data_IF_390727858159
#
_entry.id   IF_390727858159
#
_cell.length_a   1.000
_cell.length_b   1.000
_cell.length_c   1.000
_cell.angle_alpha   90.00
_cell.angle_beta   90.00
_cell.angle_gamma   90.00
#
_symmetry.space_group_name_H-M   'P 1'
#
loop_
_entity.id
_entity.type
_entity.pdbx_description
1 polymer ?
#
# COMPACT_ATOMS: atom_id res chain seq x y z
N UNK A 1 4.69 -20.47 0.85
CA UNK A 1 4.18 -19.90 -0.20
C UNK A 1 3.00 -18.98 1.11
N UNK A 2 2.58 -19.09 2.43
CA UNK A 2 1.82 -18.43 3.13
C UNK A 2 2.63 -17.92 3.98
N UNK A 3 3.37 -18.41 4.28
CA UNK A 3 4.95 -17.11 5.50
C UNK A 3 5.35 -16.29 4.13
N UNK A 4 5.53 -16.39 3.45
CA UNK A 4 6.46 -15.66 2.39
C UNK A 4 5.37 -14.30 2.19
N UNK A 5 3.76 -14.64 2.26
CA UNK A 5 2.75 -13.68 1.52
C UNK A 5 2.34 -12.61 3.00
N UNK A 6 2.61 -13.62 4.50
CA UNK A 6 2.51 -12.99 5.62
C UNK A 6 3.87 -11.95 5.75
N UNK A 7 4.84 -12.05 5.15
CA UNK A 7 5.83 -11.40 5.39
C UNK A 7 5.82 -9.87 4.47
N UNK A 8 5.03 -9.96 3.40
CA UNK A 8 4.89 -8.71 2.34
C UNK A 8 3.61 -8.38 3.13
N UNK A 9 3.05 -8.73 3.98
CA UNK A 9 1.52 -8.10 4.00
C UNK A 9 1.87 -7.42 5.54
N UNK A 10 3.13 -7.77 6.22
CA UNK A 10 3.39 -6.78 7.78
C UNK A 10 4.29 -5.81 7.14
N UNK A 11 5.03 -6.38 5.97
CA UNK A 11 6.36 -5.24 5.71
C UNK A 11 5.47 -3.93 5.06
N UNK A 12 4.47 -4.49 3.91
CA UNK A 12 4.18 -3.51 3.10
C UNK A 12 3.10 -2.79 4.09
N UNK A 13 2.27 -3.44 4.83
CA UNK A 13 0.77 -2.76 5.97
C UNK A 13 1.35 -2.06 6.67
N UNK A 14 2.78 -2.44 7.47
CA UNK A 14 3.23 -1.23 8.27
C UNK A 14 3.80 0.16 7.08
N UNK A 15 4.60 -0.19 5.96
CA UNK A 15 5.03 0.80 5.34
C UNK A 15 3.75 1.94 4.84
N UNK A 16 2.68 1.14 4.06
CA UNK A 16 1.93 1.65 3.62
C UNK A 16 0.87 2.76 4.67
N UNK A 17 0.80 2.10 6.11
CA UNK A 17 -0.11 3.03 7.08
C UNK A 17 0.92 4.32 8.01
N UNK A 18 2.34 4.15 7.31
CA UNK A 18 3.03 4.77 8.38
C UNK A 18 2.85 6.11 7.07
N UNK A 19 3.69 5.84 5.74
CA UNK A 19 3.47 6.50 4.68
C UNK A 19 2.08 7.34 4.25
N UNK A 20 1.11 6.88 4.79
CA UNK A 20 -0.74 7.20 5.04
C UNK A 20 -0.73 8.57 6.17
N UNK A 21 -0.05 8.24 7.03
CA UNK A 21 -0.32 8.93 7.88
C UNK A 21 0.84 10.31 7.65
N UNK A 22 2.17 9.84 7.32
CA UNK A 22 2.97 10.68 6.46
C UNK A 22 1.92 12.21 5.70
N UNK A 23 0.80 11.58 4.62
CA UNK A 23 0.56 12.22 3.76
C UNK A 23 -0.91 13.70 4.52
N UNK A 24 -1.10 12.85 5.80
CA UNK A 24 -2.23 13.96 6.93
C UNK A 24 -1.06 14.98 7.19
N UNK A 25 0.37 14.47 8.11
CA UNK A 25 1.32 15.30 8.51
C UNK A 25 2.32 16.31 7.86
N UNK A 26 2.61 15.52 6.72
CA UNK A 26 3.85 16.41 5.61
C UNK A 26 4.92 16.95 6.90
N UNK A 27 5.67 16.16 7.79
CA UNK A 27 6.47 16.71 8.59
C UNK A 27 7.61 17.50 7.77
N UNK A 28 8.52 18.81 8.17
CA UNK A 28 9.57 18.92 8.06
C UNK A 28 10.70 18.19 7.82
N UNK A 29 12.11 18.67 7.48
CA UNK A 29 13.12 17.60 7.21
C UNK A 29 12.67 16.09 6.53
N UNK A 30 11.60 15.55 5.76
CA UNK A 30 11.97 14.45 4.73
C UNK A 30 12.60 14.10 4.30
N UNK A 31 13.39 13.27 3.83
CA UNK A 31 14.15 12.84 3.21
C UNK A 31 14.28 13.56 1.75
N UNK A 32 15.65 13.39 1.22
CA UNK A 32 15.32 14.00 -0.48
C UNK A 32 14.15 12.93 -1.11
N UNK A 33 14.61 11.92 -1.11
CA UNK A 33 13.85 10.80 -2.17
C UNK A 33 12.05 10.60 -1.57
N UNK A 34 11.69 11.50 -0.64
CA UNK A 34 10.19 12.00 -0.50
C UNK A 34 9.79 13.36 -0.29
N UNK A 35 10.84 14.19 -1.08
CA UNK A 35 10.77 15.69 -1.53
C UNK A 35 9.38 15.91 -2.40
N UNK A 36 8.85 14.95 -2.90
CA UNK A 36 7.85 15.18 -3.61
C UNK A 36 6.85 14.99 -2.68
N UNK A 37 6.46 15.21 -1.35
CA UNK A 37 5.08 15.14 -1.01
C UNK A 37 4.82 16.80 -0.28
N UNK A 38 6.03 17.73 -0.69
CA UNK A 38 5.88 18.65 -0.38
C UNK A 38 5.30 20.00 -1.35
N UNK A 39 5.20 18.70 -2.84
CA UNK A 39 4.39 19.53 -4.03
C UNK A 39 3.43 19.07 -4.17
N UNK A 40 2.71 18.14 -3.79
CA UNK A 40 1.40 17.14 -3.48
C UNK A 40 0.31 18.05 -3.56
N UNK A 41 -0.65 17.82 -3.74
CA UNK A 41 -1.71 19.01 -3.22
C UNK A 41 -2.74 18.05 -2.03
N UNK A 42 -3.18 19.20 -1.15
CA UNK A 42 -3.76 19.14 -0.35
C UNK A 42 -5.05 17.80 -0.40
N UNK A 43 -5.75 17.76 -1.43
CA UNK A 43 -6.56 16.84 -1.81
C UNK A 43 -5.57 15.47 -2.20
N UNK A 44 -4.80 15.34 -2.94
CA UNK A 44 -3.79 14.19 -3.12
C UNK A 44 -3.29 13.00 -2.46
N UNK A 45 -2.89 14.61 -0.96
CA UNK A 45 -2.60 14.07 0.28
C UNK A 45 -4.00 13.34 0.74
N UNK A 46 -4.58 13.36 1.02
CA UNK A 46 -6.08 13.10 1.61
C UNK A 46 -6.24 11.87 1.38
N UNK A 47 -6.36 12.08 -0.49
CA UNK A 47 -7.22 10.87 -0.59
C UNK A 47 -6.32 9.21 -0.77
N UNK A 48 -4.52 9.56 -1.11
CA UNK A 48 -3.75 8.69 -1.36
C UNK A 48 -3.65 8.05 0.43
N UNK A 49 -3.65 9.18 1.41
CA UNK A 49 -2.73 9.42 2.44
C UNK A 49 -4.12 7.95 3.31
N UNK A 50 -5.41 8.45 3.30
CA UNK A 50 -6.60 7.48 3.55
C UNK A 50 -6.68 6.16 2.78
N UNK A 51 -6.33 6.08 1.75
CA UNK A 51 -5.95 4.96 0.87
C UNK A 51 -4.96 3.74 1.39
N UNK A 52 -3.84 4.42 1.62
CA UNK A 52 -3.19 3.91 2.36
C UNK A 52 -2.59 3.00 3.48
N UNK A 53 -3.86 4.09 4.15
CA UNK A 53 -3.77 3.59 6.03
C UNK A 53 -4.94 2.78 6.01
N UNK A 54 -5.91 2.64 5.20
CA UNK A 54 -6.96 1.44 5.21
C UNK A 54 -6.45 0.35 4.74
N UNK A 55 -5.58 0.31 3.28
CA UNK A 55 -4.88 -0.78 2.70
C UNK A 55 -3.70 -1.35 4.08
N UNK A 56 -2.95 -0.18 4.06
CA UNK A 56 -2.37 -0.79 5.06
C UNK A 56 -2.83 -1.55 6.19
N UNK A 57 -3.55 -1.24 6.88
CA UNK A 57 -4.32 -2.18 8.04
C UNK A 57 -4.97 -3.36 7.91
N UNK A 58 -6.14 -2.99 5.95
CA UNK A 58 -6.35 -4.25 5.30
C UNK A 58 -5.44 -5.45 5.05
N UNK A 59 -4.06 -5.39 5.49
CA UNK A 59 -3.24 -6.39 4.64
C UNK A 59 -2.89 -7.31 6.16
N UNK A 60 -2.66 -6.29 7.30
CA UNK A 60 -2.81 -7.34 8.60
C UNK A 60 -3.81 -7.61 9.28
N UNK A 61 -4.98 -6.51 9.80
CA UNK A 61 -5.80 -6.95 10.85
C UNK A 61 -6.66 -8.37 10.37
N UNK A 62 -7.25 -7.85 8.97
CA UNK A 62 -8.21 -9.28 8.77
C UNK A 62 -7.00 -10.55 8.88
N UNK A 63 -6.19 -10.68 8.58
CA UNK A 63 -5.78 -12.06 8.94
C UNK A 63 -5.63 -12.48 10.28
N UNK A 64 -5.01 -11.27 11.29
CA UNK A 64 -4.82 -11.55 12.72
C UNK A 64 -6.08 -12.03 13.18
N UNK A 65 -7.60 -11.38 12.97
CA UNK A 65 -7.99 -11.49 13.72
C UNK A 65 -9.26 -12.58 12.97
N UNK A 66 -8.93 -13.16 11.91
CA UNK A 66 -9.24 -13.94 10.99
C UNK A 66 -11.22 -13.27 11.05
N UNK A 67 -11.34 -12.20 10.82
CA UNK A 67 -12.37 -11.20 10.55
C UNK A 67 -12.61 -10.60 9.29
N UNK A 68 -13.43 -10.66 8.24
CA UNK A 68 -13.76 -10.02 7.22
C UNK A 68 -12.20 -10.36 6.00
N UNK A 69 -11.60 -11.64 6.42
CA UNK A 69 -10.17 -11.84 5.69
C UNK A 69 -10.22 -11.56 4.13
N UNK A 70 -11.61 -11.36 3.17
CA UNK A 70 -11.57 -10.43 1.93
C UNK A 70 -10.94 -9.39 2.00
N UNK A 71 -10.83 -8.48 2.99
CA UNK A 71 -10.05 -7.33 2.70
C UNK A 71 -8.60 -6.89 2.52
N UNK A 72 -7.93 -8.20 2.45
CA UNK A 72 -7.12 -8.30 2.39
C UNK A 72 -6.55 -8.56 1.17
N UNK A 73 -6.84 -9.17 0.45
CA UNK A 73 -6.99 -9.33 -1.50
C UNK A 73 -7.57 -7.77 -1.98
N UNK A 74 -8.82 -7.18 -1.28
CA UNK A 74 -9.10 -6.35 -1.86
C UNK A 74 -8.04 -5.25 -1.44
N UNK A 75 -7.41 -4.95 -0.49
CA UNK A 75 -6.58 -3.69 0.01
C UNK A 75 -4.90 -3.73 -1.11
N UNK A 76 -5.01 -5.03 -1.02
CA UNK A 76 -3.52 -5.10 -1.85
C UNK A 76 -4.10 -4.70 -3.00
N UNK A 77 -5.29 -5.19 -4.44
CA UNK A 77 -5.86 -4.53 -5.55
C UNK A 77 -6.33 -2.87 -5.36
N UNK A 78 -6.46 -2.53 -3.98
CA UNK A 78 -6.21 -0.73 -4.16
C UNK A 78 -5.32 0.02 -3.88
N UNK A 79 -4.35 -1.12 -3.12
CA UNK A 79 -2.63 -0.50 -3.40
C UNK A 79 -1.80 -0.22 -5.01
N UNK A 80 -2.50 -1.40 -5.17
CA UNK A 80 -2.32 -1.24 -7.37
C UNK A 80 -2.54 -0.24 -7.71
N UNK A 81 -3.38 0.10 -7.41
CA UNK A 81 -4.59 1.56 -8.13
C UNK A 81 -3.56 2.66 -7.44
N UNK A 82 -3.60 2.68 -6.14
CA UNK A 82 -2.57 3.94 -5.76
C UNK A 82 -1.36 3.67 -6.47
N UNK A 83 -1.02 2.72 -6.81
CA UNK A 83 0.53 2.79 -7.24
C UNK A 83 0.61 3.36 -8.69
N UNK A 84 -0.51 2.55 -9.11
CA UNK A 84 -0.61 3.15 -10.59
C UNK A 84 -1.16 4.90 -11.19
N UNK A 85 -1.57 5.61 -10.07
CA UNK A 85 -2.04 6.76 -10.23
C UNK A 85 -0.30 7.52 -8.98
N UNK A 86 0.11 6.94 -8.61
CA UNK A 86 1.10 7.83 -8.00
C UNK A 86 3.05 7.34 -9.05
N UNK A 87 2.67 6.71 -10.08
CA UNK A 87 3.38 5.93 -11.48
C UNK A 87 3.49 7.03 -12.21
N UNK A 88 1.84 7.15 -12.53
CA UNK A 88 1.54 8.61 -13.64
C UNK A 88 2.18 9.74 -12.99
N UNK A 89 1.93 10.14 -11.77
CA UNK A 89 2.00 11.31 -11.48
C UNK A 89 3.27 11.72 -11.42
N UNK A 90 4.66 10.78 -10.34
CA UNK A 90 5.90 10.93 -10.88
C UNK A 90 6.69 10.68 -12.28
N UNK A 91 5.75 10.08 -13.24
CA UNK A 91 6.40 9.58 -14.60
C UNK A 91 6.59 11.08 -15.05
N UNK A 92 5.28 11.94 -15.03
CA UNK A 92 4.85 13.10 -15.65
C UNK A 92 5.97 14.52 -14.83
N UNK A 93 7.01 13.83 -14.18
CA UNK A 93 7.35 15.24 -13.16
C UNK A 93 9.02 14.73 -13.75
N UNK A 94 9.30 13.12 -14.25
CA UNK A 94 10.94 13.00 -14.48
C UNK A 94 11.03 12.30 -13.06
N UNK A 95 11.05 11.90 -12.42
CA UNK A 95 10.97 11.47 -11.23
C UNK A 95 11.32 9.85 -11.18
N UNK A 96 12.44 8.92 -11.79
CA UNK A 96 12.22 7.75 -12.44
C UNK A 96 12.42 7.17 -11.18
N UNK A 97 13.32 7.38 -10.50
CA UNK A 97 13.20 6.48 -9.29
C UNK A 97 12.09 6.24 -8.03
N UNK A 98 11.39 7.14 -8.07
CA UNK A 98 9.95 7.09 -7.67
C UNK A 98 9.13 6.16 -8.58
N UNK A 99 8.91 6.87 -10.34
CA UNK A 99 8.34 5.67 -10.90
C UNK A 99 8.86 3.98 -10.77
N UNK A 100 10.39 3.63 -10.40
CA UNK A 100 10.83 2.62 -10.48
C UNK A 100 10.42 1.94 -9.25
N UNK A 101 10.34 2.61 -7.78
CA UNK A 101 9.76 1.97 -6.70
C UNK A 101 8.42 1.67 -6.74
N UNK A 102 7.03 2.78 -7.05
CA UNK A 102 5.92 2.50 -7.55
C UNK A 102 5.66 1.07 -8.58
N UNK A 103 6.85 0.87 -8.88
CA UNK A 103 6.58 -0.49 -9.96
C UNK A 103 6.93 -1.55 -9.30
N UNK A 104 7.61 -1.26 -8.21
CA UNK A 104 8.10 -2.70 -7.44
C UNK A 104 7.26 -2.71 -6.32
N UNK A 105 6.63 -1.84 -5.65
CA UNK A 105 5.39 -1.73 -4.47
C UNK A 105 3.75 -2.17 -4.97
N UNK A 106 3.82 -1.82 -6.40
CA UNK A 106 2.71 -2.31 -7.28
C UNK A 106 2.72 -3.44 -7.34
N UNK A 107 4.03 -4.15 -8.26
CA UNK A 107 3.79 -5.49 -8.60
C UNK A 107 3.76 -6.36 -6.86
N UNK A 108 4.40 -5.99 -5.95
CA UNK A 108 4.55 -6.85 -4.91
C UNK A 108 2.92 -6.54 -4.38
N UNK A 109 2.20 -5.47 -4.45
CA UNK A 109 0.81 -5.41 -3.85
C UNK A 109 -0.36 -6.40 -5.04
N UNK A 110 -0.02 -6.35 -6.36
CA UNK A 110 -0.27 -6.90 -7.25
C UNK A 110 -0.50 -8.74 -6.85
N UNK A 111 0.61 -9.11 -6.33
CA UNK A 111 1.08 -10.37 -5.84
C UNK A 111 0.18 -10.79 -4.70
N UNK A 112 0.23 -9.88 -3.43
CA UNK A 112 -0.60 -10.40 -2.11
C UNK A 112 -2.08 -10.52 -2.51
N UNK A 113 -2.65 -9.38 -3.35
CA UNK A 113 -3.98 -9.35 -4.18
C UNK A 113 -4.02 -11.12 -4.33
N UNK A 114 -3.14 -11.17 -5.33
CA UNK A 114 -3.20 -12.55 -6.11
C UNK A 114 -3.20 -14.06 -5.17
N UNK A 115 -1.90 -13.90 -4.09
CA UNK A 115 -2.09 -14.92 -3.39
C UNK A 115 -3.09 -15.55 -2.27
N UNK A 116 -3.55 -13.71 -2.08
CA UNK A 116 -4.61 -14.30 -0.65
C UNK A 116 -6.51 -14.21 -1.27
N UNK A 117 -6.06 -14.18 -3.16
CA UNK A 117 -7.43 -14.08 -3.65
C UNK A 117 -7.89 -15.61 -4.09
N UNK A 118 -6.60 -16.20 -4.35
CA UNK A 118 -6.16 -17.54 -5.26
C UNK A 118 -5.98 -18.90 -4.72
N UNK A 119 -4.25 -18.02 -4.23
CA UNK A 119 -3.36 -18.75 -4.46
C UNK A 119 -3.34 -19.40 -2.79
N UNK A 120 -3.10 -18.97 -1.81
CA UNK A 120 -3.58 -19.34 -0.20
C UNK A 120 -4.44 -18.17 0.48
N UNK A 121 -5.43 -18.31 0.09
CA UNK A 121 -6.06 -17.52 1.13
C UNK A 121 -6.22 -17.64 2.56
N UNK A 122 -6.56 -16.60 3.42
CA UNK A 122 -6.62 -16.59 4.50
C UNK A 122 -7.74 -17.40 4.94
N UNK A 123 -7.55 -18.03 6.46
CA UNK A 123 -8.68 -18.88 6.95
C UNK A 123 -9.44 -17.68 7.74
N UNK A 124 -10.93 -18.18 7.70
CA UNK A 124 -11.81 -17.10 8.41
C UNK A 124 -12.47 -17.97 10.04
N UNK A 125 -12.80 -17.29 10.38
CA UNK A 125 -12.89 -17.86 11.92
C UNK A 125 -14.41 -19.02 11.97
N UNK A 126 -15.03 -19.03 10.48
CA UNK A 126 -15.40 -20.12 10.14
C UNK A 126 -15.04 -21.55 9.23
N UNK A 127 -13.55 -21.38 9.23
CA UNK A 127 -13.46 -22.30 8.71
C UNK A 127 -11.78 -21.97 8.01
#
# INVERSE_FOLDING_TARGET
MNMFLWILQVLFGIYFTVVGVIHFVVPSGLHAAMGWMYDLSPGLHYISGTAEILAGLGLIIPGITKIQTRLTPLAGAGLVLVMIGAFVWHAQRGEFQNVGLNLVLGAASAFIAYGRWKLQPLPGRDG
#
